data_IF_790327919220
#
_entry.id   IF_790327919220
#
_cell.length_a   1.000
_cell.length_b   1.000
_cell.length_c   1.000
_cell.angle_alpha   90.00
_cell.angle_beta   90.00
_cell.angle_gamma   90.00
#
_symmetry.space_group_name_H-M   'P 1'
#
loop_
_entity.id
_entity.type
_entity.pdbx_description
1 polymer ?
#
# COMPACT_ATOMS: atom_id res chain seq x y z
N UNK A 1 -18.52 20.18 -24.01
CA UNK A 1 -18.64 20.23 -23.09
C UNK A 1 -19.08 22.26 -22.84
N UNK A 2 -17.61 22.99 -23.50
CA UNK A 2 -18.61 24.32 -23.77
C UNK A 2 -19.36 24.90 -24.33
N UNK A 3 -19.96 24.23 -25.33
CA UNK A 3 -21.37 24.56 -25.43
C UNK A 3 -22.91 24.74 -24.26
N UNK A 4 -22.88 24.11 -23.81
CA UNK A 4 -24.19 23.98 -22.75
C UNK A 4 -23.68 25.10 -21.88
N UNK A 5 -22.18 25.17 -21.10
CA UNK A 5 -22.07 26.12 -20.18
C UNK A 5 -22.05 27.73 -20.69
N UNK A 6 -22.42 28.11 -22.39
CA UNK A 6 -22.56 29.31 -22.94
C UNK A 6 -23.65 29.43 -23.00
N UNK A 7 -24.84 28.52 -23.38
CA UNK A 7 -26.11 29.06 -23.10
C UNK A 7 -26.66 29.22 -21.98
N UNK A 8 -28.14 29.96 -22.27
CA UNK A 8 -28.79 30.52 -21.37
C UNK A 8 -29.09 29.46 -20.91
N UNK A 9 -29.37 29.68 -19.51
CA UNK A 9 -29.63 28.77 -18.52
C UNK A 9 -31.41 28.79 -18.14
N UNK A 10 -31.81 27.96 -18.78
CA UNK A 10 -33.76 27.86 -18.28
C UNK A 10 -34.37 28.12 -17.38
N UNK A 11 -33.40 27.93 -16.01
CA UNK A 11 -33.71 27.68 -14.41
C UNK A 11 -33.01 29.11 -14.08
N UNK A 12 -32.33 30.00 -14.29
CA UNK A 12 -31.83 31.21 -14.03
C UNK A 12 -32.07 32.63 -14.76
N UNK A 13 -31.81 32.26 -16.32
CA UNK A 13 -32.39 32.67 -17.28
C UNK A 13 -30.83 33.65 -17.67
N UNK A 14 -29.62 33.03 -17.16
CA UNK A 14 -28.07 33.49 -17.35
C UNK A 14 -27.31 32.56 -18.06
N UNK A 15 -26.08 32.92 -18.18
CA UNK A 15 -25.30 32.24 -19.13
C UNK A 15 -24.49 31.35 -17.52
N UNK A 16 -24.27 30.21 -17.95
CA UNK A 16 -23.09 29.30 -16.61
C UNK A 16 -22.12 30.02 -16.56
N UNK A 17 -21.13 30.43 -17.54
CA UNK A 17 -19.75 30.76 -17.67
C UNK A 17 -19.96 32.43 -17.05
N UNK A 18 -20.77 33.38 -17.04
CA UNK A 18 -21.11 34.33 -16.83
C UNK A 18 -21.58 34.62 -15.35
N UNK A 19 -22.15 33.80 -14.97
CA UNK A 19 -21.74 33.41 -13.28
C UNK A 19 -20.75 32.75 -12.77
N UNK A 20 -20.31 31.68 -13.21
CA UNK A 20 -19.20 31.67 -12.71
C UNK A 20 -18.03 32.68 -12.40
N UNK A 21 -17.69 33.44 -13.80
CA UNK A 21 -17.18 34.52 -13.32
C UNK A 21 -16.85 35.18 -12.09
N UNK A 22 -18.54 35.74 -12.18
CA UNK A 22 -18.60 36.49 -10.69
C UNK A 22 -18.60 36.01 -9.64
N UNK A 23 -18.23 34.80 -9.36
CA UNK A 23 -18.89 33.69 -8.27
C UNK A 23 -16.89 33.33 -7.61
N UNK A 24 -16.37 33.41 -8.55
CA UNK A 24 -15.13 33.20 -8.12
C UNK A 24 -14.28 34.25 -7.47
N UNK A 25 -14.91 35.28 -7.63
CA UNK A 25 -14.51 36.60 -6.44
C UNK A 25 -14.52 35.92 -5.13
N UNK A 26 -15.87 35.32 -4.83
CA UNK A 26 -16.09 34.69 -3.30
C UNK A 26 -15.27 33.53 -2.99
N UNK A 27 -14.74 33.38 -4.02
CA UNK A 27 -14.52 31.53 -3.67
C UNK A 27 -13.29 32.15 -2.69
N UNK A 28 -13.14 30.84 -1.56
CA UNK A 28 -12.00 30.45 -0.72
C UNK A 28 -10.79 30.46 -1.02
N UNK A 29 -9.38 30.58 -0.81
CA UNK A 29 -8.41 30.07 -1.52
C UNK A 29 -8.26 28.65 -1.35
N UNK A 30 -7.30 27.93 -2.35
CA UNK A 30 -6.94 26.08 -2.31
C UNK A 30 -6.68 26.04 -1.16
N UNK A 31 -7.48 24.83 -0.86
CA UNK A 31 -6.90 24.03 0.57
C UNK A 31 -5.92 23.58 0.31
N UNK A 32 -4.72 23.38 1.61
CA UNK A 32 -3.41 22.59 1.09
C UNK A 32 -3.41 21.36 0.46
N UNK A 33 -2.28 20.77 0.13
CA UNK A 33 -2.30 19.58 -0.92
C UNK A 33 -2.45 18.66 0.08
N UNK A 34 -2.45 18.19 1.25
CA UNK A 34 -2.70 17.42 1.83
C UNK A 34 -3.92 17.20 3.02
N UNK A 35 -4.67 18.30 2.53
CA UNK A 35 -6.42 17.84 2.80
C UNK A 35 -7.12 17.03 1.35
N UNK A 36 -6.37 17.52 0.10
CA UNK A 36 -6.13 17.22 -1.08
C UNK A 36 -5.97 15.48 -1.19
N UNK A 37 -4.99 15.20 -0.35
CA UNK A 37 -4.26 13.63 -0.88
C UNK A 37 -5.01 12.73 0.00
N UNK A 38 -6.22 12.73 0.95
CA UNK A 38 -7.32 11.94 1.48
C UNK A 38 -8.04 12.19 0.56
N UNK A 39 -8.54 12.61 -0.13
CA UNK A 39 -9.53 12.66 -1.48
C UNK A 39 -9.05 11.73 -2.47
N UNK A 40 -7.85 12.19 -2.85
CA UNK A 40 -7.23 10.79 -3.81
C UNK A 40 -6.27 9.74 -3.60
N UNK A 41 -5.63 9.43 -2.15
CA UNK A 41 -5.28 8.38 -1.97
C UNK A 41 -6.07 8.24 -0.86
N UNK A 42 -7.19 7.03 -0.78
CA UNK A 42 -7.31 5.97 0.25
C UNK A 42 -6.37 4.97 0.76
N UNK A 43 -5.99 5.08 2.07
CA UNK A 43 -5.87 4.67 2.39
C UNK A 43 -6.54 2.64 2.96
N UNK A 44 -5.52 1.82 2.10
CA UNK A 44 -6.21 0.00 1.32
C UNK A 44 -5.36 -0.37 2.85
N UNK A 45 -6.57 -1.41 3.71
CA UNK A 45 -6.28 -2.01 4.29
C UNK A 45 -6.30 -3.92 4.03
N UNK A 46 -5.31 -4.43 3.76
CA UNK A 46 -4.83 -5.64 3.68
C UNK A 46 -5.01 -6.90 5.01
N UNK A 47 -6.03 -7.77 4.94
CA UNK A 47 -5.47 -8.65 6.33
C UNK A 47 -4.13 -9.43 5.95
N UNK A 48 -3.39 -9.61 7.18
CA UNK A 48 -2.29 -10.49 7.25
C UNK A 48 -3.15 -12.28 7.32
N UNK A 49 -2.34 -12.71 5.82
CA UNK A 49 -2.89 -14.53 6.28
C UNK A 49 -1.88 -14.95 7.07
N UNK A 50 -2.37 -16.24 7.78
CA UNK A 50 -1.93 -17.09 8.32
C UNK A 50 -0.67 -17.15 8.23
N UNK A 51 0.33 -17.51 6.65
CA UNK A 51 1.41 -17.56 6.31
C UNK A 51 2.54 -16.36 6.61
N UNK A 52 1.76 -15.49 7.41
CA UNK A 52 2.71 -14.29 7.85
C UNK A 52 3.18 -13.26 6.42
N UNK A 53 2.20 -13.06 5.76
CA UNK A 53 2.00 -12.29 4.50
C UNK A 53 0.67 -11.38 4.36
N UNK A 54 0.79 -10.25 3.74
CA UNK A 54 -0.07 -9.22 3.01
C UNK A 54 -0.56 -9.71 1.43
N UNK A 55 -1.24 -9.65 0.73
CA UNK A 55 -1.65 -9.98 -0.35
C UNK A 55 -1.69 -8.24 -1.33
N UNK A 56 -0.42 -7.84 -1.77
CA UNK A 56 -0.66 -6.30 -2.40
C UNK A 56 -0.88 -6.56 -3.90
N UNK A 57 -1.81 -6.18 -4.95
CA UNK A 57 -2.09 -5.95 -6.26
C UNK A 57 -1.61 -7.67 -6.37
N UNK A 58 -1.69 -9.17 -6.14
CA UNK A 58 -1.47 -10.32 -6.43
C UNK A 58 -0.38 -10.58 -5.97
N UNK A 59 0.40 -10.02 -5.58
CA UNK A 59 1.67 -10.64 -4.92
C UNK A 59 1.96 -10.67 -3.56
N UNK A 60 2.36 -11.25 -3.12
CA UNK A 60 2.18 -12.13 -1.72
C UNK A 60 3.96 -10.80 -0.99
N UNK A 61 3.91 -10.14 0.29
CA UNK A 61 4.58 -9.44 1.14
C UNK A 61 4.78 -9.90 2.31
N UNK A 62 5.83 -10.67 2.89
CA UNK A 62 6.06 -10.94 4.15
C UNK A 62 6.41 -9.60 5.57
N UNK A 63 5.60 -10.15 6.18
CA UNK A 63 5.41 -9.24 7.83
C UNK A 63 5.66 -10.10 8.83
N UNK A 64 5.78 -9.21 9.88
CA UNK A 64 5.89 -10.16 10.94
C UNK A 64 4.83 -11.28 11.45
N UNK A 65 5.47 -12.13 12.24
CA UNK A 65 4.22 -13.37 12.49
C UNK A 65 3.14 -12.56 13.86
N UNK A 66 3.58 -11.44 14.51
CA UNK A 66 2.49 -10.48 15.39
C UNK A 66 1.58 -9.91 14.98
N UNK A 67 1.73 -9.73 13.53
CA UNK A 67 0.68 -8.99 13.17
C UNK A 67 -0.49 -10.28 12.41
N UNK A 68 -0.59 -11.27 12.12
CA UNK A 68 -1.23 -12.15 11.49
C UNK A 68 -2.87 -11.86 12.35
N UNK A 69 -3.61 -12.34 11.27
CA UNK A 69 -5.32 -12.17 11.41
C UNK A 69 -5.77 -10.16 11.30
N UNK A 70 -4.69 -9.30 11.57
CA UNK A 70 -4.67 -7.90 11.98
C UNK A 70 -4.74 -7.29 10.19
N UNK A 71 -5.34 -6.05 10.06
CA UNK A 71 -5.29 -5.55 9.30
C UNK A 71 -4.30 -4.60 9.04
N UNK A 72 -3.21 -4.45 7.66
CA UNK A 72 -2.65 -3.21 7.61
C UNK A 72 -2.83 -2.84 6.71
N UNK A 73 -2.42 -1.30 6.68
CA UNK A 73 -2.11 0.04 5.86
C UNK A 73 -0.97 -0.49 4.72
N UNK A 74 -1.55 -0.08 3.89
CA UNK A 74 -0.41 -0.24 2.72
C UNK A 74 -0.32 1.35 1.59
N UNK A 75 0.88 1.84 1.20
CA UNK A 75 0.67 3.06 0.56
C UNK A 75 2.27 3.13 -0.56
N UNK A 76 1.93 2.94 -1.78
CA UNK A 76 2.90 3.06 -2.91
C UNK A 76 3.60 4.39 -2.59
N UNK A 77 4.78 4.47 -3.10
CA UNK A 77 5.52 5.53 -3.17
C UNK A 77 6.31 5.66 -4.85
N UNK A 78 6.44 6.88 -5.25
CA UNK A 78 6.67 7.43 -6.38
C UNK A 78 7.62 6.39 -7.03
N UNK A 79 8.56 5.99 -6.13
CA UNK A 79 10.07 5.60 -6.70
C UNK A 79 9.82 3.88 -6.45
N UNK A 80 8.70 3.41 -6.65
CA UNK A 80 8.10 1.96 -6.62
C UNK A 80 8.09 0.94 -5.56
N UNK A 81 8.08 1.65 -4.19
CA UNK A 81 7.97 1.34 -3.21
C UNK A 81 6.92 1.35 -2.24
N UNK A 82 6.35 -0.14 -1.63
CA UNK A 82 5.32 0.01 -0.19
C UNK A 82 6.03 0.14 0.57
N UNK A 83 5.19 1.07 1.17
CA UNK A 83 5.42 0.89 2.94
C UNK A 83 4.33 0.64 3.49
N UNK A 84 4.27 -0.36 4.69
CA UNK A 84 3.16 -1.02 5.54
C UNK A 84 3.04 -0.06 6.56
N UNK A 85 2.10 0.10 7.10
CA UNK A 85 2.04 0.70 8.36
C UNK A 85 0.60 0.11 9.15
N UNK A 86 0.85 -0.19 10.35
CA UNK A 86 -0.06 -0.16 11.78
C UNK A 86 -0.77 0.34 12.31
N UNK A 87 -1.78 1.01 12.94
CA UNK A 87 -2.52 2.14 13.50
C UNK A 87 -1.64 3.17 12.98
N UNK A 88 -0.71 3.77 11.94
CA UNK A 88 -0.23 4.94 11.64
C UNK A 88 1.40 4.61 11.75
N UNK A 89 1.81 3.75 12.82
CA UNK A 89 3.02 3.29 12.88
C UNK A 89 3.56 2.88 11.50
N UNK A 90 4.86 2.92 11.44
CA UNK A 90 5.80 2.79 10.35
C UNK A 90 6.12 0.74 10.95
N UNK A 91 5.92 0.10 9.72
CA UNK A 91 6.33 -1.49 10.06
C UNK A 91 7.41 -1.04 9.01
N UNK A 92 7.73 -1.27 7.84
CA UNK A 92 8.79 -1.45 7.03
C UNK A 92 8.26 -1.12 5.38
N UNK A 93 9.38 -0.64 5.06
CA UNK A 93 9.39 -0.92 3.60
C UNK A 93 9.76 -1.48 2.67
N UNK A 94 9.24 -2.35 1.18
CA UNK A 94 9.77 -3.31 0.56
C UNK A 94 9.39 -2.47 -0.79
N UNK A 95 10.57 -2.91 -2.22
CA UNK A 95 10.30 -2.43 -3.24
C UNK A 95 9.58 -3.38 -3.81
N UNK A 96 8.80 -3.36 -4.64
CA UNK A 96 8.17 -3.73 -5.70
C UNK A 96 8.47 -4.66 -6.55
N UNK A 97 8.01 -5.80 -6.63
CA UNK A 97 8.97 -7.00 -6.94
C UNK A 97 7.62 -7.40 -8.46
N UNK A 98 8.91 -8.12 -9.29
CA UNK A 98 7.83 -8.73 -10.21
C UNK A 98 7.72 -10.37 -9.61
N UNK A 99 8.07 -10.48 -8.12
CA UNK A 99 8.27 -12.13 -7.62
C UNK A 99 6.82 -12.03 -6.92
N UNK A 100 6.10 -13.23 -7.31
CA UNK A 100 4.82 -13.46 -6.21
C UNK A 100 4.87 -13.42 -4.78
N UNK A 101 6.10 -13.92 -4.55
CA UNK A 101 6.26 -14.15 -2.65
C UNK A 101 7.72 -13.50 -2.76
N UNK A 102 7.63 -12.30 -2.16
CA UNK A 102 8.44 -11.16 -1.68
C UNK A 102 8.79 -11.58 0.02
N UNK A 103 9.83 -11.89 0.71
CA UNK A 103 10.08 -12.31 1.94
C UNK A 103 11.63 -11.44 2.21
N UNK A 104 11.43 -10.75 3.43
CA UNK A 104 12.35 -10.01 4.52
C UNK A 104 13.27 -11.02 5.10
N UNK A 105 14.27 -10.70 4.61
CA UNK A 105 15.19 -12.20 5.31
C UNK A 105 15.09 -11.91 7.03
N UNK A 106 15.14 -11.17 7.92
CA UNK A 106 14.89 -11.10 8.85
C UNK A 106 12.95 -11.51 9.42
N UNK A 107 12.50 -11.45 8.40
CA UNK A 107 11.10 -11.97 9.05
C UNK A 107 10.86 -13.70 8.54
N UNK A 108 11.63 -14.17 7.68
CA UNK A 108 11.67 -15.60 7.52
C UNK A 108 12.23 -16.25 8.28
N UNK A 109 12.77 -16.07 9.39
CA UNK A 109 13.96 -16.52 10.63
C UNK A 109 12.66 -16.46 12.01
N UNK A 110 12.19 -15.23 12.11
CA UNK A 110 10.97 -14.81 12.93
C UNK A 110 9.55 -16.01 12.57
N UNK A 111 9.54 -16.20 10.95
CA UNK A 111 8.43 -16.72 10.48
C UNK A 111 8.72 -18.48 11.47
N UNK A 112 10.29 -18.93 10.97
CA UNK A 112 10.88 -20.31 10.95
C UNK A 112 10.41 -20.40 12.42
N UNK A 113 11.17 -20.09 13.11
CA UNK A 113 11.72 -19.46 14.79
C UNK A 113 10.19 -19.81 15.46
N UNK A 114 9.11 -19.10 14.81
CA UNK A 114 7.69 -19.26 15.16
C UNK A 114 6.61 -20.53 15.00
N UNK A 115 7.07 -21.02 14.17
CA UNK A 115 6.34 -22.23 13.51
C UNK A 115 7.31 -23.55 13.05
N UNK A 116 7.33 -23.73 12.09
CA UNK A 116 8.15 -24.90 11.83
C UNK A 116 9.49 -25.25 12.12
N UNK A 117 10.49 -24.28 12.58
CA UNK A 117 11.64 -24.55 12.88
C UNK A 117 11.73 -23.81 14.29
N UNK A 118 10.92 -24.35 15.60
CA UNK A 118 10.49 -23.98 17.48
C UNK A 118 12.16 -24.68 17.80
N UNK A 119 12.53 -26.11 17.69
CA UNK A 119 13.08 -27.18 18.51
C UNK A 119 14.87 -26.72 17.63
N UNK A 120 14.74 -25.69 16.75
CA UNK A 120 16.52 -25.69 16.02
C UNK A 120 17.17 -24.56 17.17
N UNK A 121 18.37 -24.93 16.82
CA UNK A 121 19.23 -23.42 17.32
C UNK A 121 18.96 -22.30 16.08
N UNK A 122 19.55 -21.30 16.76
CA UNK A 122 19.68 -19.88 15.67
C UNK A 122 20.03 -20.42 14.83
N UNK A 123 21.75 -20.86 14.78
CA UNK A 123 22.07 -20.87 13.87
C UNK A 123 22.04 -21.86 12.99
N UNK A 124 21.37 -23.07 13.35
CA UNK A 124 20.91 -24.25 12.29
C UNK A 124 19.68 -23.64 11.61
N UNK A 125 18.48 -22.39 12.04
CA UNK A 125 17.46 -21.77 10.93
C UNK A 125 18.19 -21.09 10.64
N UNK A 126 19.47 -20.14 10.59
CA UNK A 126 20.21 -18.88 10.00
C UNK A 126 20.75 -20.03 8.61
N UNK A 127 21.27 -21.24 9.09
CA UNK A 127 22.01 -21.86 7.81
C UNK A 127 21.09 -22.29 6.49
N UNK A 128 20.00 -22.90 7.30
CA UNK A 128 18.87 -23.58 6.20
C UNK A 128 18.13 -22.45 5.58
N UNK A 129 18.13 -20.90 6.04
CA UNK A 129 17.82 -19.53 5.86
C UNK A 129 18.64 -19.60 4.45
N UNK A 130 19.96 -19.69 4.54
CA UNK A 130 21.20 -19.22 3.72
C UNK A 130 21.28 -19.68 2.57
N UNK A 131 20.78 -21.08 2.92
CA UNK A 131 20.84 -22.27 2.30
C UNK A 131 19.70 -22.17 1.02
N UNK A 132 18.26 -21.90 1.61
CA UNK A 132 17.25 -22.30 0.79
C UNK A 132 16.69 -20.75 0.81
N UNK A 133 17.24 -19.59 0.64
CA UNK A 133 16.56 -18.49 -0.07
C UNK A 133 17.09 -18.54 -1.23
N UNK A 134 17.62 -18.58 -1.85
CA UNK A 134 18.37 -18.33 -3.35
C UNK A 134 17.23 -20.02 -3.96
N UNK A 135 17.26 -20.92 -3.50
CA UNK A 135 16.04 -22.24 -3.72
C UNK A 135 14.51 -20.96 -3.53
N UNK A 136 13.82 -20.38 -2.65
CA UNK A 136 12.97 -19.67 -2.40
C UNK A 136 13.14 -18.96 -3.80
N UNK A 137 14.05 -18.01 -3.77
CA UNK A 137 13.70 -16.97 -4.73
C UNK A 137 13.69 -17.53 -6.32
N UNK A 138 14.33 -18.96 -6.42
CA UNK A 138 14.38 -19.39 -7.94
C UNK A 138 12.95 -20.19 -8.07
N UNK A 139 12.51 -20.95 -7.00
CA UNK A 139 11.14 -21.84 -7.07
C UNK A 139 9.47 -20.86 -7.51
N UNK A 140 10.19 -19.88 -6.94
CA UNK A 140 9.09 -18.72 -6.79
C UNK A 140 8.86 -17.41 -7.91
N UNK A 141 10.08 -17.83 -8.63
CA UNK A 141 10.00 -17.14 -9.68
C UNK A 141 9.90 -17.32 -11.06
N UNK A 142 9.18 -18.70 -11.03
CA UNK A 142 8.86 -19.48 -12.63
C UNK A 142 7.60 -19.20 -12.79
#
# INVERSE_FOLDING_TARGET
MEEISNKVSQATGKIPLDLLSKDKECFKPLTSLNILSSYVYREKEYKVTKESMINYKGKKYSVLTKYIGLKLNVTETSDGNIIIYYNKDFILCLSLSGNKYNYKSGHMYKILKSDACKHLSDDQINDFIKENIALIYILLGG
#
